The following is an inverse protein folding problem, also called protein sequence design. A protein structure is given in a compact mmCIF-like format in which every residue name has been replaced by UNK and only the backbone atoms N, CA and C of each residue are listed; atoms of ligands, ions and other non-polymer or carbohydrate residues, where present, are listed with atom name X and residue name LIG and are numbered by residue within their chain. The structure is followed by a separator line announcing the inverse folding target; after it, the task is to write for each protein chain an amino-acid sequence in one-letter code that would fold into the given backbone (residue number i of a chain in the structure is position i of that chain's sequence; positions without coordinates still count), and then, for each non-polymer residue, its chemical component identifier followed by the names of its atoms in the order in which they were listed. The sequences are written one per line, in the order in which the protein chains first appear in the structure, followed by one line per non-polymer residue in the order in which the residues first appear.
data_IF_369186147400
#
_entry.id   IF_369186147400
#
_cell.length_a   1.000
_cell.length_b   1.000
_cell.length_c   1.000
_cell.angle_alpha   90.00
_cell.angle_beta   90.00
_cell.angle_gamma   90.00
#
_symmetry.space_group_name_H-M   'P 1'
#
loop_
_entity.id
_entity.type
_entity.pdbx_description
1 polymer ?
#
# COMPACT_ATOMS: atom_id res chain seq x y z
N UNK A 1 -8.87 -32.80 -3.69
CA UNK A 1 -8.75 -31.50 -3.14
C UNK A 1 -7.28 -30.96 -2.81
N UNK A 2 -5.89 -30.86 -3.03
CA UNK A 2 -4.77 -31.10 -2.67
C UNK A 2 -3.72 -29.85 -2.98
N UNK A 3 -3.29 -29.46 -1.85
CA UNK A 3 -2.28 -27.73 -2.20
C UNK A 3 -2.74 -26.98 -1.53
N UNK A 4 -3.27 -26.82 -0.03
CA UNK A 4 -3.34 -25.54 1.19
C UNK A 4 -2.44 -26.68 2.42
N UNK A 5 -2.13 -27.18 2.66
CA UNK A 5 -1.33 -28.19 4.06
C UNK A 5 -0.27 -27.73 3.89
N UNK A 6 0.03 -27.12 4.55
CA UNK A 6 1.66 -26.23 4.80
C UNK A 6 2.10 -25.38 4.69
N UNK A 7 1.65 -23.88 4.41
CA UNK A 7 1.55 -22.94 4.85
C UNK A 7 1.71 -22.54 6.44
N UNK A 8 3.08 -22.85 7.36
CA UNK A 8 3.39 -22.22 8.57
C UNK A 8 3.06 -20.82 8.83
N UNK A 9 1.85 -20.59 8.92
CA UNK A 9 1.41 -18.59 9.71
C UNK A 9 2.46 -18.32 10.70
N UNK A 10 2.95 -19.39 11.80
CA UNK A 10 3.59 -19.22 12.66
C UNK A 10 5.07 -18.24 12.38
N UNK A 11 6.02 -18.99 11.27
CA UNK A 11 7.23 -18.68 10.98
C UNK A 11 7.17 -17.24 10.17
N UNK A 12 5.81 -16.90 9.49
CA UNK A 12 5.62 -15.43 9.34
C UNK A 12 5.88 -14.16 9.96
N UNK A 13 4.99 -14.71 11.04
CA UNK A 13 5.13 -13.64 12.77
C UNK A 13 6.55 -13.51 13.34
N UNK A 14 7.60 -14.61 13.17
CA UNK A 14 8.39 -14.11 13.59
C UNK A 14 9.75 -13.41 12.90
N UNK A 15 9.49 -13.32 11.71
CA UNK A 15 9.95 -12.26 10.98
C UNK A 15 9.63 -10.80 10.99
N UNK A 16 8.60 -10.54 11.68
CA UNK A 16 7.88 -8.79 11.74
C UNK A 16 8.83 -8.63 13.19
N UNK A 17 8.93 -9.28 13.82
CA UNK A 17 9.74 -8.66 15.09
C UNK A 17 11.45 -7.98 15.29
N UNK A 18 12.13 -7.76 14.16
CA UNK A 18 12.79 -7.27 13.92
C UNK A 18 13.03 -5.83 13.56
N UNK A 19 13.19 -5.53 15.30
CA UNK A 19 13.74 -3.79 15.39
C UNK A 19 14.72 -3.39 14.79
N UNK A 20 14.97 -3.56 13.47
CA UNK A 20 15.56 -2.90 12.45
C UNK A 20 15.07 -1.20 12.23
N UNK A 21 15.79 -0.18 12.12
CA UNK A 21 15.25 0.95 11.57
C UNK A 21 15.41 1.33 10.07
N UNK A 22 16.26 0.11 9.62
CA UNK A 22 16.40 0.53 8.38
C UNK A 22 15.36 -0.64 7.48
N UNK A 23 14.69 0.10 6.35
CA UNK A 23 14.40 -0.58 5.17
C UNK A 23 13.35 -2.04 5.58
N UNK A 24 12.58 -1.70 6.19
CA UNK A 24 11.56 -2.35 6.03
C UNK A 24 9.17 -1.53 6.08
N UNK A 25 9.84 -1.57 4.51
CA UNK A 25 8.40 -1.37 3.87
C UNK A 25 7.33 -1.70 4.54
N UNK A 26 6.60 -1.44 5.32
CA UNK A 26 4.87 -2.34 5.67
C UNK A 26 4.12 -1.58 4.92
N UNK A 27 3.74 -2.98 4.29
CA UNK A 27 2.32 -2.88 3.31
C UNK A 27 1.22 -3.25 3.66
N UNK A 28 0.49 -2.06 3.66
CA UNK A 28 -0.83 -2.19 4.44
C UNK A 28 -1.62 -2.14 3.35
N UNK A 29 -2.78 -3.26 3.06
CA UNK A 29 -4.03 -3.66 2.78
C UNK A 29 -5.28 -2.95 3.27
N UNK A 30 -6.07 -2.35 2.30
CA UNK A 30 -7.00 -1.60 2.46
C UNK A 30 -7.54 -1.84 1.79
N UNK A 31 -8.64 -0.92 1.93
CA UNK A 31 -10.13 -0.50 1.17
C UNK A 31 -10.65 0.95 0.50
N UNK A 32 -10.94 1.39 -0.21
CA UNK A 32 -10.51 2.68 -0.80
C UNK A 32 -12.21 2.95 -0.78
N UNK A 33 -13.37 2.54 0.04
CA UNK A 33 -14.75 3.10 0.20
C UNK A 33 -15.18 4.57 0.44
N UNK A 34 -14.09 4.94 0.91
CA UNK A 34 -14.25 6.55 1.84
C UNK A 34 -14.78 6.51 3.32
N UNK A 35 -15.25 5.61 3.51
CA UNK A 35 -15.08 5.61 5.21
C UNK A 35 -13.89 5.62 6.48
N UNK A 36 -12.62 5.18 5.81
CA UNK A 36 -11.00 5.81 6.02
C UNK A 36 -10.98 7.06 5.39
N UNK A 37 -10.54 8.47 6.13
CA UNK A 37 -10.02 9.50 5.92
C UNK A 37 -8.70 9.49 5.36
N UNK A 38 -8.76 10.82 4.26
CA UNK A 38 -7.94 11.09 3.10
C UNK A 38 -6.46 11.37 3.71
N UNK A 39 -6.44 11.77 5.28
CA UNK A 39 -5.39 11.89 6.13
C UNK A 39 -5.25 11.14 7.29
N UNK A 40 -5.32 9.86 7.02
CA UNK A 40 -4.90 8.68 7.74
C UNK A 40 -4.23 7.93 6.81
N UNK A 41 -4.38 8.18 5.12
CA UNK A 41 -3.68 7.16 3.88
C UNK A 41 -2.83 8.13 4.32
N UNK A 42 -2.46 9.37 3.92
CA UNK A 42 -1.41 9.90 3.84
C UNK A 42 -0.39 10.03 5.07
N UNK A 43 -0.83 9.81 6.35
CA UNK A 43 -0.39 9.78 7.57
C UNK A 43 0.40 8.38 7.61
N UNK A 44 -0.23 7.06 7.10
CA UNK A 44 0.04 5.72 6.74
C UNK A 44 1.21 5.74 5.86
N UNK A 45 1.58 6.22 4.22
CA UNK A 45 2.24 6.64 3.64
C UNK A 45 3.73 7.09 4.38
N UNK A 46 3.14 8.10 4.49
CA UNK A 46 4.39 9.19 5.30
C UNK A 46 4.94 8.83 6.43
N UNK A 47 4.63 7.52 7.13
CA UNK A 47 5.74 6.49 8.34
C UNK A 47 6.03 5.69 7.10
N UNK A 48 6.76 5.61 5.78
CA UNK A 48 7.34 4.83 4.84
C UNK A 48 6.50 3.28 4.82
N UNK A 49 4.87 3.01 4.91
CA UNK A 49 4.46 2.31 4.08
C UNK A 49 4.05 2.69 3.11
N UNK A 50 3.87 1.44 2.69
CA UNK A 50 3.39 0.80 0.78
C UNK A 50 1.76 0.85 1.45
N UNK A 51 0.33 1.71 0.25
CA UNK A 51 -0.63 1.33 0.71
C UNK A 51 -0.93 0.10 -0.77
N UNK A 52 -1.82 -0.62 -0.58
CA UNK A 52 -2.62 -1.51 -1.55
C UNK A 52 -3.81 -1.50 -1.16
N UNK A 53 -4.72 -0.96 -2.03
CA UNK A 53 -6.21 -0.03 -1.43
C UNK A 53 -7.10 -0.91 -2.67
N UNK A 54 -8.03 -1.60 -2.10
CA UNK A 54 -9.14 -2.48 -3.22
C UNK A 54 -10.04 -1.00 -3.39
N UNK A 55 -10.62 -0.86 -4.21
CA UNK A 55 -11.08 0.67 -5.21
C UNK A 55 -12.76 0.25 -5.12
N UNK A 56 -13.51 0.87 -4.26
CA UNK A 56 -14.92 0.61 -4.45
C UNK A 56 -15.33 1.93 -4.52
N UNK A 57 -15.39 2.06 -5.92
CA UNK A 57 -16.35 3.79 -6.11
C UNK A 57 -15.13 4.57 -7.06
N UNK A 58 -15.81 5.49 -6.96
CA UNK A 58 -14.68 6.42 -8.19
C UNK A 58 -13.47 6.69 -7.62
N UNK A 59 -12.52 6.51 -8.03
CA UNK A 59 -10.76 6.49 -7.55
C UNK A 59 -10.51 7.93 -7.62
N UNK A 60 -10.95 9.31 -8.56
CA UNK A 60 -10.68 10.56 -8.92
C UNK A 60 -11.44 11.04 -7.40
N UNK A 61 -12.69 10.92 -6.80
CA UNK A 61 -13.21 11.48 -6.10
C UNK A 61 -12.44 11.39 -4.66
N UNK A 62 -12.23 9.38 -4.62
CA UNK A 62 -11.78 8.63 -3.22
C UNK A 62 -10.33 9.12 -2.59
N UNK A 63 -9.35 9.07 -4.43
CA UNK A 63 -8.22 9.72 -3.66
C UNK A 63 -7.66 11.21 -3.92
N UNK A 64 -8.45 11.60 -4.62
CA UNK A 64 -8.54 13.38 -4.65
C UNK A 64 -7.99 13.71 -2.86
N UNK A 65 -8.45 13.79 -1.85
CA UNK A 65 -8.05 14.02 -0.75
C UNK A 65 -6.34 13.90 -0.25
N UNK A 66 -5.56 12.63 -0.58
CA UNK A 66 -4.80 12.52 -0.66
C UNK A 66 -3.26 12.29 -1.75
N UNK A 67 -3.93 12.08 -3.24
CA UNK A 67 -3.42 11.78 -4.09
C UNK A 67 -1.88 13.23 -4.42
N UNK A 68 -2.88 14.27 -4.14
CA UNK A 68 -1.75 15.93 -4.54
C UNK A 68 -0.92 16.00 -3.44
N UNK A 69 -1.31 15.72 -2.23
CA UNK A 69 0.02 15.69 -1.16
C UNK A 69 0.93 14.49 -1.12
N UNK A 70 0.21 13.43 -1.87
CA UNK A 70 1.83 12.34 -1.59
C UNK A 70 2.53 12.50 -2.79
N UNK A 71 2.02 13.46 -3.72
CA UNK A 71 2.71 13.65 -4.91
C UNK A 71 3.76 14.16 -4.52
N UNK A 72 3.31 15.73 -3.84
CA UNK A 72 4.40 16.55 -3.36
C UNK A 72 5.39 16.85 -2.11
N UNK A 73 4.65 15.08 -1.80
CA UNK A 73 5.59 14.16 -0.53
C UNK A 73 6.69 13.73 -1.47
N UNK A 74 6.73 13.73 -2.79
CA UNK A 74 7.74 12.90 -3.38
C UNK A 74 7.79 10.99 -3.63
N UNK A 75 5.93 10.73 -2.99
CA UNK A 75 5.32 9.26 -3.51
C UNK A 75 5.21 9.36 -4.35
N UNK A 76 5.10 7.88 -5.03
CA UNK A 76 4.15 7.15 -6.01
C UNK A 76 2.72 6.81 -6.22
N UNK A 77 1.71 6.59 -6.85
CA UNK A 77 0.44 6.13 -6.91
C UNK A 77 0.25 5.95 -8.34
N UNK A 78 -0.03 4.51 -8.17
CA UNK A 78 -0.65 3.81 -9.52
C UNK A 78 -1.97 3.35 -9.39
N UNK A 79 -2.65 3.25 -10.01
CA UNK A 79 -3.85 2.16 -10.61
C UNK A 79 -3.56 1.39 -11.22
N UNK A 80 -3.85 0.05 -10.93
CA UNK A 80 -3.72 -1.27 -11.24
C UNK A 80 -5.10 -2.47 -10.60
N UNK A 81 -5.85 -2.81 -12.08
CA UNK A 81 -6.62 -3.97 -11.80
C UNK A 81 -7.64 -3.70 -11.26
N UNK A 82 -8.02 -2.46 -10.45
CA UNK A 82 -8.72 -2.54 -9.20
C UNK A 82 -8.31 -2.17 -8.05
N UNK A 83 -7.17 -2.02 -8.28
CA UNK A 83 -6.26 -1.42 -6.64
C UNK A 83 -5.40 -0.49 -6.87
N UNK A 84 -5.65 0.55 -5.76
CA UNK A 84 -4.63 1.78 -5.71
C UNK A 84 -3.18 1.03 -5.22
N UNK A 85 -2.42 1.42 -5.81
CA UNK A 85 -0.97 1.46 -4.98
C UNK A 85 -0.29 2.42 -5.14
N UNK A 86 -0.23 2.90 -4.13
CA UNK A 86 0.80 3.99 -2.96
C UNK A 86 2.04 3.61 -2.64
N UNK A 87 2.86 4.47 -2.91
CA UNK A 87 4.17 4.23 -2.42
C UNK A 87 4.88 5.93 -1.20
N UNK A 88 5.51 5.67 -0.73
CA UNK A 88 6.70 6.59 -0.13
C UNK A 88 7.63 7.04 -0.64
N UNK A 89 8.23 8.47 -0.47
CA UNK A 89 9.23 8.69 -1.07
C UNK A 89 10.66 7.59 -0.93
N UNK A 90 11.31 7.37 -2.04
CA UNK A 90 12.15 6.54 -1.74
C UNK A 90 12.13 4.94 -2.18
N UNK A 91 10.77 4.32 -2.82
CA UNK A 91 10.25 3.22 -3.25
C UNK A 91 9.61 3.81 -4.65
N UNK A 92 9.83 3.05 -5.81
CA UNK A 92 9.48 3.62 -7.00
C UNK A 92 8.12 2.22 -7.80
N UNK A 93 7.24 2.39 -8.45
CA UNK A 93 6.46 1.30 -8.72
C UNK A 93 7.20 0.91 -10.55
N UNK A 94 7.39 -0.33 -10.18
CA UNK A 94 8.22 -0.75 -11.62
C UNK A 94 6.94 -1.18 -12.37
N UNK A 95 6.46 -0.68 -13.83
CA UNK A 95 5.53 -1.35 -14.30
C UNK A 95 5.95 -1.72 -15.95
N UNK A 96 7.26 -1.82 -16.09
CA UNK A 96 7.98 -2.40 -17.50
C UNK A 96 7.42 -4.09 -17.75
N UNK A 97 7.00 -4.75 -17.12
CA UNK A 97 5.97 -5.90 -17.11
C UNK A 97 4.79 -5.78 -17.63
N UNK A 98 4.08 -4.66 -17.19
CA UNK A 98 2.65 -4.86 -17.20
C UNK A 98 2.09 -5.08 -18.43
N UNK A 99 2.84 -5.19 -19.93
CA UNK A 99 2.52 -5.48 -21.29
C UNK A 99 1.87 -4.22 -22.37
#
# INVERSE_FOLDING_TARGET
MTDFEGLDLQAVEDQMNDDDPGTGSRIVLGVLDGETGPDEWLETVQSGAVLVLNVEGDLNELAAGFARDIKESGGELMHFRGFLIVTPPGIEIDTNRLG
#
